data_IF_558885979321
#
_entry.id   IF_558885979321
#
_cell.length_a   1.000
_cell.length_b   1.000
_cell.length_c   1.000
_cell.angle_alpha   90.00
_cell.angle_beta   90.00
_cell.angle_gamma   90.00
#
_symmetry.space_group_name_H-M   'P 1'
#
loop_
_entity.id
_entity.type
_entity.pdbx_description
1 polymer ?
#
# COMPACT_ATOMS: atom_id res chain seq x y z
N UNK A 1 -19.35 -15.61 -13.39
CA UNK A 1 -18.60 -13.86 -14.00
C UNK A 1 -18.83 -13.73 -12.14
N UNK A 2 -17.71 -13.26 -11.80
CA UNK A 2 -17.26 -12.32 -10.14
C UNK A 2 -16.40 -11.71 -10.35
N UNK A 3 -15.82 -11.03 -11.56
CA UNK A 3 -14.66 -10.35 -11.39
C UNK A 3 -14.68 -8.34 -10.99
N UNK A 4 -15.92 -8.20 -11.64
CA UNK A 4 -16.63 -7.10 -10.78
C UNK A 4 -16.55 -7.24 -9.17
N UNK A 5 -16.82 -8.22 -8.53
CA UNK A 5 -16.96 -7.99 -7.00
C UNK A 5 -15.71 -8.37 -6.33
N UNK A 6 -14.70 -8.52 -6.40
CA UNK A 6 -13.15 -8.37 -6.53
C UNK A 6 -12.66 -7.22 -6.11
N UNK A 7 -13.77 -6.06 -6.89
CA UNK A 7 -13.28 -4.30 -6.79
C UNK A 7 -14.17 -4.21 -5.44
N UNK A 8 -15.10 -4.86 -4.80
CA UNK A 8 -15.30 -4.35 -3.79
C UNK A 8 -15.02 -5.23 -2.16
N UNK A 9 -14.03 -6.17 -2.47
CA UNK A 9 -13.35 -6.38 -1.28
C UNK A 9 -12.16 -5.53 -0.63
N UNK A 10 -11.74 -5.53 0.41
CA UNK A 10 -10.85 -4.71 1.22
C UNK A 10 -9.41 -5.03 0.27
N UNK A 11 -9.36 -3.75 0.08
CA UNK A 11 -7.76 -3.46 -0.95
C UNK A 11 -6.63 -2.20 -0.43
N UNK A 12 -5.69 -2.02 -0.77
CA UNK A 12 -4.77 -0.82 -0.93
C UNK A 12 -4.69 -0.60 -2.13
N UNK A 13 -5.08 0.70 -2.44
CA UNK A 13 -4.86 1.57 -3.60
C UNK A 13 -4.10 2.36 -3.47
N UNK A 14 -3.20 2.29 -4.57
CA UNK A 14 -2.08 3.62 -4.66
C UNK A 14 -1.80 4.05 -6.03
N UNK A 15 -1.24 5.04 -6.40
CA UNK A 15 -1.05 5.64 -7.93
C UNK A 15 0.35 4.92 -8.17
N UNK A 16 0.34 4.98 -9.62
CA UNK A 16 1.52 4.82 -10.38
C UNK A 16 2.98 5.69 -10.58
N UNK A 17 2.66 6.55 -9.68
CA UNK A 17 3.72 7.71 -9.04
C UNK A 17 3.12 8.51 -8.20
N UNK A 18 4.31 9.06 -7.36
CA UNK A 18 4.17 9.91 -6.32
C UNK A 18 5.05 10.62 -5.94
N UNK A 19 4.85 11.74 -5.28
CA UNK A 19 5.55 12.60 -4.86
C UNK A 19 5.66 12.60 -2.77
N UNK A 20 4.76 12.23 -2.83
CA UNK A 20 4.10 12.11 -1.42
C UNK A 20 3.75 10.78 -0.94
N UNK A 21 2.78 10.18 0.45
CA UNK A 21 2.78 9.00 0.79
C UNK A 21 1.29 8.98 0.47
N UNK A 22 0.81 7.79 -0.30
CA UNK A 22 0.09 7.98 -1.21
C UNK A 22 -1.11 6.67 -0.75
N UNK A 23 -0.70 5.83 -0.07
CA UNK A 23 -1.30 4.08 0.01
C UNK A 23 -2.89 4.15 1.17
N UNK A 24 -3.68 3.91 0.23
CA UNK A 24 -4.72 3.75 1.18
C UNK A 24 -5.45 2.59 1.51
N UNK A 25 -5.84 2.38 2.10
CA UNK A 25 -6.87 0.99 2.68
C UNK A 25 -8.32 1.17 2.14
N UNK A 26 -8.87 0.54 1.74
CA UNK A 26 -9.98 0.91 1.36
C UNK A 26 -11.23 -0.70 1.25
N UNK A 27 -12.13 -0.12 2.32
CA UNK A 27 -13.04 -1.15 2.42
C UNK A 27 -14.35 -0.60 1.94
N UNK A 28 -14.47 0.40 1.16
CA UNK A 28 -15.70 0.77 0.67
C UNK A 28 -16.33 0.71 -0.45
N UNK A 29 -15.00 -0.30 -1.42
CA UNK A 29 -15.18 -0.56 -2.76
C UNK A 29 -15.04 0.43 -3.64
N UNK A 30 -13.94 1.80 -3.67
CA UNK A 30 -14.01 2.50 -4.49
C UNK A 30 -12.94 2.16 -5.80
N UNK A 31 -13.13 2.43 -6.75
CA UNK A 31 -12.93 2.55 -8.04
C UNK A 31 -11.54 3.41 -8.18
N UNK A 32 -10.20 2.83 -8.70
CA UNK A 32 -9.33 3.73 -9.26
C UNK A 32 -9.28 3.92 -11.03
N UNK A 33 -8.32 4.97 -11.27
CA UNK A 33 -8.69 4.41 -12.79
C UNK A 33 -6.98 4.17 -12.92
N UNK A 34 -7.11 4.03 -14.76
CA UNK A 34 -6.12 2.88 -14.79
C UNK A 34 -4.63 4.00 -14.88
N UNK A 35 -4.26 4.78 -13.64
CA UNK A 35 -3.03 5.24 -12.85
C UNK A 35 -2.80 4.61 -11.62
N UNK A 36 -3.76 3.91 -11.16
CA UNK A 36 -3.95 3.34 -9.88
C UNK A 36 -3.66 1.26 -9.97
N UNK A 37 -2.82 1.47 -9.27
CA UNK A 37 -2.99 0.11 -8.73
C UNK A 37 -3.19 -0.27 -7.68
N UNK A 38 -4.19 -1.66 -7.87
CA UNK A 38 -4.59 -2.59 -6.50
C UNK A 38 -3.95 -3.55 -5.82
N UNK A 39 -3.78 -3.80 -4.70
CA UNK A 39 -3.24 -4.66 -3.63
C UNK A 39 -4.60 -5.41 -2.44
N UNK A 40 -4.53 -6.48 -3.23
CA UNK A 40 -5.65 -7.16 -2.25
C UNK A 40 -4.74 -8.25 -1.74
N UNK A 41 -5.37 -8.94 -0.10
CA UNK A 41 -4.85 -10.22 0.32
C UNK A 41 -5.13 -11.79 -0.48
N UNK A 42 -4.38 -12.04 -0.58
CA UNK A 42 -4.60 -13.67 -1.07
C UNK A 42 -5.54 -14.80 0.05
N UNK A 43 -5.32 -14.05 1.23
CA UNK A 43 -5.56 -14.94 2.79
C UNK A 43 -5.13 -13.91 3.63
N UNK A 44 -5.67 -14.49 5.12
CA UNK A 44 -5.58 -13.67 6.28
C UNK A 44 -4.06 -13.32 6.50
N UNK A 45 -3.00 -14.13 5.87
CA UNK A 45 -1.74 -14.18 6.50
C UNK A 45 -0.34 -12.66 6.62
N UNK A 46 -1.97 -11.87 6.09
CA UNK A 46 -0.81 -10.24 6.33
C UNK A 46 -2.48 -9.53 6.03
N UNK A 47 -2.42 -8.29 7.60
CA UNK A 47 -3.68 -7.50 7.37
C UNK A 47 -3.05 -5.74 6.66
N UNK A 48 -4.44 -6.07 5.54
CA UNK A 48 -4.12 -4.52 5.23
C UNK A 48 -3.98 -3.31 5.53
N UNK A 49 -4.73 -3.45 7.12
CA UNK A 49 -4.35 -1.78 7.85
C UNK A 49 -3.23 -1.86 8.18
N UNK A 50 -2.17 -3.20 8.64
CA UNK A 50 -1.15 -2.92 9.55
C UNK A 50 -0.38 -2.48 8.08
N UNK A 51 -0.56 -3.45 6.67
CA UNK A 51 0.45 -2.92 5.28
C UNK A 51 0.34 -1.64 4.84
N UNK A 52 -0.88 -1.00 5.53
CA UNK A 52 -1.26 0.49 4.67
C UNK A 52 -0.40 1.20 5.57
N UNK A 53 -0.19 0.87 6.90
CA UNK A 53 0.27 1.82 8.06
C UNK A 53 1.90 1.98 7.54
N UNK A 54 2.61 0.44 7.20
CA UNK A 54 3.80 0.28 6.73
C UNK A 54 4.23 0.87 5.76
N UNK A 55 3.69 0.94 4.82
CA UNK A 55 3.43 1.88 3.62
C UNK A 55 3.37 3.02 3.32
N UNK A 56 2.84 3.90 4.88
CA UNK A 56 2.89 5.22 5.27
C UNK A 56 3.89 5.84 5.76
N UNK A 57 4.64 4.81 6.53
CA UNK A 57 5.52 5.17 7.44
C UNK A 57 7.18 5.87 6.72
N UNK A 58 7.93 6.63 7.31
CA UNK A 58 9.06 7.42 6.99
C UNK A 58 10.39 6.42 6.63
N UNK A 59 10.16 5.18 7.03
CA UNK A 59 10.77 4.07 6.34
C UNK A 59 10.81 3.51 4.82
N UNK A 60 9.37 3.44 4.78
CA UNK A 60 8.22 2.74 3.61
C UNK A 60 9.40 3.95 2.09
N UNK A 61 8.70 5.66 2.70
CA UNK A 61 9.70 6.51 2.02
C UNK A 61 11.01 6.66 1.42
N UNK A 62 11.88 6.05 2.70
CA UNK A 62 13.63 6.28 2.69
C UNK A 62 13.11 5.14 1.26
N UNK A 63 13.17 3.71 1.04
CA UNK A 63 12.82 2.47 0.57
C UNK A 63 12.55 2.90 -0.75
N UNK A 64 11.46 4.07 -0.80
CA UNK A 64 10.89 4.30 -2.43
C UNK A 64 11.72 5.22 -2.69
N UNK A 65 12.50 6.00 -2.33
CA UNK A 65 13.51 6.64 -2.86
C UNK A 65 14.85 6.45 -3.05
N UNK A 66 15.51 5.01 -2.87
CA UNK A 66 16.53 4.94 -3.22
C UNK A 66 16.15 3.38 -4.36
N UNK A 67 15.27 2.74 -3.72
CA UNK A 67 14.90 1.94 -4.92
C UNK A 67 13.79 1.81 -6.23
N UNK A 68 12.84 3.15 -6.06
CA UNK A 68 12.35 3.53 -6.95
C UNK A 68 12.74 4.74 -8.38
N UNK A 69 12.79 4.32 -9.19
CA UNK A 69 13.22 4.99 -10.33
C UNK A 69 12.42 6.67 -10.23
N UNK A 70 13.23 7.64 -10.64
CA UNK A 70 13.16 9.22 -10.32
C UNK A 70 12.53 9.39 -11.76
N UNK A 71 11.29 10.12 -11.33
CA UNK A 71 11.04 11.27 -12.63
C UNK A 71 11.29 12.49 -12.56
N UNK A 72 10.37 13.38 -13.35
CA UNK A 72 10.82 14.63 -13.26
C UNK A 72 10.00 15.35 -12.42
N UNK A 73 10.52 16.19 -11.63
CA UNK A 73 10.51 16.79 -10.21
C UNK A 73 10.46 16.43 -8.92
N UNK A 74 11.21 15.30 -9.00
CA UNK A 74 11.46 14.58 -7.25
C UNK A 74 10.68 13.59 -7.20
N UNK A 75 9.78 12.90 -8.14
CA UNK A 75 8.49 12.51 -8.37
C UNK A 75 9.27 10.75 -8.47
N UNK A 76 8.78 9.79 -7.64
CA UNK A 76 9.22 8.36 -7.69
C UNK A 76 8.10 7.73 -8.73
N UNK A 77 8.43 6.72 -9.95
CA UNK A 77 7.52 5.62 -9.97
C UNK A 77 7.38 4.19 -9.08
N UNK A 78 6.15 3.98 -8.57
CA UNK A 78 5.97 3.19 -7.63
C UNK A 78 5.33 2.16 -8.42
N UNK A 79 5.47 1.63 -9.96
CA UNK A 79 4.48 0.46 -10.41
C UNK A 79 5.01 -0.52 -9.54
N UNK A 80 4.03 -1.64 -9.67
CA UNK A 80 4.11 -3.28 -9.03
C UNK A 80 5.30 -4.05 -9.10
N UNK A 81 6.16 -3.63 -10.31
CA UNK A 81 7.15 -4.40 -10.87
C UNK A 81 8.65 -4.02 -9.39
N UNK A 82 8.84 -2.76 -8.86
CA UNK A 82 9.01 -2.25 -7.50
C UNK A 82 8.55 -2.54 -6.11
N UNK A 83 7.76 -2.64 -6.04
CA UNK A 83 6.75 -2.84 -4.93
C UNK A 83 6.35 -4.24 -4.69
N UNK A 84 6.69 -4.90 -5.80
CA UNK A 84 7.01 -6.61 -5.98
C UNK A 84 8.36 -7.02 -4.77
N UNK A 85 9.37 -5.97 -4.73
CA UNK A 85 10.23 -6.47 -4.01
C UNK A 85 10.43 -5.65 -2.40
N UNK A 86 9.16 -4.35 -2.26
CA UNK A 86 9.37 -4.08 -1.28
C UNK A 86 9.48 -4.77 0.26
N UNK A 87 10.18 -4.94 0.90
CA UNK A 87 10.71 -5.93 2.29
C UNK A 87 9.45 -5.83 3.15
N UNK A 88 8.42 -6.55 3.50
CA UNK A 88 7.09 -6.38 4.63
C UNK A 88 7.99 -6.55 6.01
N UNK A 89 8.22 -6.24 6.90
CA UNK A 89 8.55 -6.28 8.46
C UNK A 89 7.49 -7.45 8.45
N UNK A 90 7.79 -8.51 9.46
CA UNK A 90 6.48 -9.88 9.94
C UNK A 90 5.75 -8.81 11.27
N UNK A 91 4.54 -8.86 11.09
CA UNK A 91 3.38 -8.40 12.27
C UNK A 91 4.31 -8.95 13.31
N UNK A 92 4.63 -8.29 14.22
CA UNK A 92 4.89 -8.77 15.76
C UNK A 92 3.34 -8.98 16.15
N UNK A 93 3.03 -9.75 17.15
CA UNK A 93 1.55 -10.00 17.74
C UNK A 93 1.83 -8.67 19.15
N UNK A 94 1.30 -7.87 18.14
CA UNK A 94 1.58 -6.40 19.67
C UNK A 94 0.30 -6.06 20.37
N UNK A 95 0.57 -6.51 21.59
CA UNK A 95 -0.68 -6.06 22.30
C UNK A 95 -1.12 -4.45 22.11
N UNK A 96 -2.43 -4.11 21.36
CA UNK A 96 -2.69 -2.95 21.70
C UNK A 96 -2.32 -2.15 22.73
N UNK A 97 -1.54 -1.05 22.73
CA UNK A 97 -1.28 -0.28 23.27
C UNK A 97 -2.32 0.89 24.35
N UNK A 98 -3.44 0.33 24.62
CA UNK A 98 -4.79 1.10 25.82
C UNK A 98 -4.27 2.20 25.93
N UNK A 99 -4.09 3.73 25.16
CA UNK A 99 -3.84 4.81 25.74
C UNK A 99 -4.89 4.97 26.73
N UNK A 100 -5.26 4.48 27.71
CA UNK A 100 -6.02 5.50 28.89
C UNK A 100 -5.58 7.00 29.13
N UNK A 101 -6.11 7.85 28.19
CA UNK A 101 -5.88 9.05 28.17
C UNK A 101 -7.00 9.80 29.47
#
# INVERSE_FOLDING_TARGET
MAYYQEFAKPKIIYPNMTSVFPFMYDESGILGNQKCFILSALNDSISLPFLTAVFNSSLAKLWIWYNCPELQGGTREISKIYFEHFPVPKASQGKLIHWQL
#
